data_IF_471111638926
#
_entry.id   IF_471111638926
#
_cell.length_a   1.000
_cell.length_b   1.000
_cell.length_c   1.000
_cell.angle_alpha   90.00
_cell.angle_beta   90.00
_cell.angle_gamma   90.00
#
_symmetry.space_group_name_H-M   'P 1'
#
loop_
_entity.id
_entity.type
_entity.pdbx_description
1 polymer ?
#
# COMPACT_ATOMS: atom_id res chain seq x y z
N UNK A 1 15.91 -17.27 -3.43
CA UNK A 1 15.09 -17.80 -4.63
C UNK A 1 13.97 -16.68 -4.03
N UNK A 2 13.99 -15.66 -4.83
CA UNK A 2 12.42 -14.14 -4.06
C UNK A 2 11.32 -15.12 -4.24
N UNK A 3 10.51 -15.03 -2.97
CA UNK A 3 9.55 -15.24 -2.33
C UNK A 3 8.67 -14.39 -3.44
N UNK A 4 7.96 -15.13 -4.35
CA UNK A 4 6.96 -14.43 -5.25
C UNK A 4 6.22 -13.40 -4.90
N UNK A 5 6.29 -12.24 -5.16
CA UNK A 5 5.18 -11.32 -4.36
C UNK A 5 4.31 -11.43 -4.24
N UNK A 6 3.84 -12.11 -2.89
CA UNK A 6 2.35 -12.45 -2.61
C UNK A 6 0.92 -11.26 -2.76
N UNK A 7 0.47 -11.62 -3.90
CA UNK A 7 -0.98 -10.48 -4.44
C UNK A 7 -1.71 -10.31 -2.97
N UNK A 8 -1.65 -9.19 -2.37
CA UNK A 8 -2.88 -9.10 -1.29
C UNK A 8 -3.87 -7.99 -1.97
N UNK A 9 -5.54 -8.43 -1.03
CA UNK A 9 -6.25 -7.59 -1.62
C UNK A 9 -5.86 -5.66 -1.65
N UNK A 10 -6.46 -4.78 -1.96
CA UNK A 10 -6.29 -3.25 -1.27
C UNK A 10 -7.05 -3.15 -0.42
N UNK A 11 -7.78 -3.82 -0.63
CA UNK A 11 -9.14 -3.42 0.69
C UNK A 11 -9.03 -4.88 2.36
N UNK A 12 -9.13 -4.49 3.52
CA UNK A 12 -9.11 -6.01 4.09
C UNK A 12 -10.75 -6.46 4.24
N UNK A 13 -11.98 -5.75 3.70
CA UNK A 13 -13.08 -6.13 4.33
C UNK A 13 -14.14 -6.55 3.03
N UNK A 14 -13.46 -6.60 2.03
CA UNK A 14 -14.06 -6.82 1.11
C UNK A 14 -12.94 -7.41 -0.26
N UNK A 15 -13.47 -8.26 -0.84
CA UNK A 15 -12.85 -8.74 -2.14
C UNK A 15 -12.93 -7.85 -3.16
N UNK A 16 -11.57 -7.44 -3.79
CA UNK A 16 -11.26 -6.24 -4.37
C UNK A 16 -10.17 -6.41 -5.41
N UNK A 17 -9.17 -5.13 -6.08
CA UNK A 17 -8.33 -5.16 -6.98
C UNK A 17 -6.94 -5.82 -5.69
N UNK A 18 -6.13 -5.74 -7.03
CA UNK A 18 -4.90 -6.18 -5.88
C UNK A 18 -3.92 -5.00 -5.42
N UNK A 19 -3.00 -4.91 -4.10
CA UNK A 19 -2.92 -3.63 -3.44
C UNK A 19 -1.89 -2.99 -4.80
N UNK A 20 -0.79 -3.72 -5.00
CA UNK A 20 -0.30 -3.35 -6.18
C UNK A 20 -0.82 -2.35 -7.39
N UNK A 21 -1.79 -3.02 -8.35
CA UNK A 21 -2.27 -2.75 -9.55
C UNK A 21 -3.25 -1.58 -8.86
N UNK A 22 -4.02 -1.17 -8.09
CA UNK A 22 -4.34 -0.21 -7.64
C UNK A 22 -3.42 0.87 -6.68
N UNK A 23 -2.00 0.96 -6.61
CA UNK A 23 -1.23 1.51 -5.84
C UNK A 23 -0.75 2.50 -7.45
N UNK A 24 -0.35 1.03 -8.51
CA UNK A 24 0.24 1.60 -9.88
C UNK A 24 -0.82 2.54 -10.42
N UNK A 25 -1.84 1.87 -10.74
CA UNK A 25 -3.62 2.83 -11.18
C UNK A 25 -3.23 4.67 -11.06
N UNK A 26 -3.46 4.45 -9.04
CA UNK A 26 -3.79 5.65 -9.01
C UNK A 26 -2.33 6.71 -9.06
N UNK A 27 -1.20 5.63 -8.59
CA UNK A 27 0.17 6.60 -8.51
C UNK A 27 0.04 7.49 -10.01
N UNK A 28 -0.30 6.88 -11.05
CA UNK A 28 0.11 6.85 -12.75
C UNK A 28 -0.65 7.64 -13.00
N UNK A 29 -2.02 8.03 -12.49
CA UNK A 29 -3.28 8.60 -12.89
C UNK A 29 -2.68 10.45 -13.17
N UNK A 30 -3.00 11.36 -14.34
CA UNK A 30 -2.50 12.53 -14.59
C UNK A 30 -2.94 12.93 -14.05
N UNK A 31 -4.47 13.19 -13.63
CA UNK A 31 -5.60 13.78 -12.67
C UNK A 31 -6.31 12.83 -11.87
N UNK A 32 -6.30 13.55 -10.59
CA UNK A 32 -7.49 12.88 -9.35
C UNK A 32 -7.16 11.42 -9.00
N UNK A 33 -5.37 10.88 -9.47
CA UNK A 33 -5.16 10.20 -8.25
C UNK A 33 -4.33 10.61 -7.01
N UNK A 34 -4.28 9.14 -5.68
CA UNK A 34 -3.71 9.48 -4.96
C UNK A 34 -1.88 8.96 -5.29
N UNK A 35 -1.28 9.64 -4.80
CA UNK A 35 0.51 9.20 -4.87
C UNK A 35 0.88 8.26 -4.00
N UNK A 36 0.42 6.78 -3.89
CA UNK A 36 0.70 6.30 -2.73
C UNK A 36 1.50 5.43 -2.46
N UNK A 37 2.24 5.77 -3.24
CA UNK A 37 3.73 4.86 -3.41
C UNK A 37 4.89 6.09 -2.88
N UNK A 38 4.46 7.38 -3.60
CA UNK A 38 5.10 8.53 -2.82
C UNK A 38 4.84 9.04 -1.46
N UNK A 39 3.54 9.15 -1.30
CA UNK A 39 2.61 8.89 0.50
C UNK A 39 3.86 7.85 1.21
N UNK A 40 4.00 6.77 0.81
CA UNK A 40 4.91 5.29 1.40
C UNK A 40 6.15 5.81 1.52
N UNK A 41 6.79 6.54 0.43
CA UNK A 41 8.23 7.42 0.88
C UNK A 41 8.41 8.19 1.53
N UNK A 42 7.44 9.18 1.95
CA UNK A 42 7.17 10.43 2.48
C UNK A 42 7.42 10.06 4.52
N UNK A 43 6.26 8.78 4.47
CA UNK A 43 6.05 8.48 5.86
C UNK A 43 7.47 8.07 6.25
N UNK A 44 7.72 6.76 5.48
CA UNK A 44 8.71 5.91 5.22
C UNK A 44 10.04 6.61 6.02
N UNK A 45 10.25 8.04 5.61
CA UNK A 45 11.24 9.22 5.97
C UNK A 45 11.04 10.03 6.97
N UNK A 46 9.72 10.26 7.43
CA UNK A 46 9.26 10.71 8.34
C UNK A 46 9.70 9.81 9.96
N UNK A 47 9.23 8.39 9.94
CA UNK A 47 9.57 7.82 10.64
C UNK A 47 11.08 7.05 11.10
N UNK A 48 11.73 8.10 10.26
CA UNK A 48 13.26 8.03 10.75
C UNK A 48 13.20 9.12 11.47
N UNK A 49 12.88 10.32 11.79
CA UNK A 49 12.68 11.67 12.79
C UNK A 49 11.65 11.39 14.04
N UNK A 50 10.49 10.65 13.58
CA UNK A 50 9.34 10.71 14.55
C UNK A 50 8.99 9.06 15.05
N UNK A 51 7.79 9.36 15.75
CA UNK A 51 7.92 7.85 16.65
C UNK A 51 6.16 7.30 15.85
N UNK A 52 6.92 7.05 14.34
CA UNK A 52 5.63 6.46 13.83
C UNK A 52 6.13 4.58 13.19
N UNK A 53 4.50 4.50 13.98
CA UNK A 53 4.82 2.82 13.87
C UNK A 53 3.40 2.29 13.21
N UNK A 54 4.49 1.51 11.99
CA UNK A 54 3.37 0.67 10.82
C UNK A 54 3.12 -0.04 11.27
N UNK A 55 2.24 -0.30 11.21
CA UNK A 55 1.16 -1.70 11.86
C UNK A 55 1.04 -2.58 10.61
N UNK A 56 0.76 -4.30 10.68
CA UNK A 56 0.76 -4.79 9.18
C UNK A 56 -0.37 -6.19 9.79
N UNK A 57 -1.29 -5.66 10.62
CA UNK A 57 -2.22 -6.68 10.92
C UNK A 57 -2.51 -8.37 9.87
N UNK A 58 -2.86 -9.13 10.06
CA UNK A 58 -2.77 -10.43 9.17
C UNK A 58 -4.56 -10.43 9.18
N UNK A 59 -4.99 -10.22 7.72
CA UNK A 59 -6.23 -9.78 7.58
C UNK A 59 -6.91 -11.29 7.66
N UNK A 60 -8.16 -11.67 8.58
CA UNK A 60 -8.57 -12.62 7.73
C UNK A 60 -9.89 -12.09 6.68
N UNK A 61 -9.40 -11.90 5.64
CA UNK A 61 -10.88 -11.92 4.72
C UNK A 61 -12.18 -12.63 4.73
N UNK A 62 -13.20 -11.54 5.17
CA UNK A 62 -14.24 -12.15 5.93
C UNK A 62 -14.78 -12.06 4.09
#
# INVERSE_FOLDING_TARGET
>A
RSEGFRKVPYHYYEPGRDECEEYFLHENAPYGGHRFITEKKVFAKWAKKHTIIFTHPSWTVS
#
